data_IF_603206263897
#
_entry.id   IF_603206263897
#
_cell.length_a   1.000
_cell.length_b   1.000
_cell.length_c   1.000
_cell.angle_alpha   90.00
_cell.angle_beta   90.00
_cell.angle_gamma   90.00
#
_symmetry.space_group_name_H-M   'P 1'
#
loop_
_entity.id
_entity.type
_entity.pdbx_description
1 polymer ?
#
# COMPACT_ATOMS: atom_id res chain seq x y z
N UNK A 1 -21.38 -32.23 10.20
CA UNK A 1 -19.93 -32.11 9.68
C UNK A 1 -20.57 -32.39 7.78
N UNK A 2 -20.46 -31.64 7.08
CA UNK A 2 -20.85 -31.14 5.42
C UNK A 2 -19.74 -32.66 5.26
N UNK A 3 -20.61 -33.08 4.70
CA UNK A 3 -19.55 -34.40 3.81
C UNK A 3 -19.69 -34.00 2.24
N UNK A 4 -18.02 -33.24 1.87
CA UNK A 4 -17.85 -33.25 1.00
C UNK A 4 -18.17 -33.84 -0.57
N UNK A 5 -18.55 -33.63 -1.46
CA UNK A 5 -19.03 -34.46 -2.17
C UNK A 5 -17.54 -34.97 -3.06
N UNK A 6 -17.27 -36.29 -3.86
CA UNK A 6 -15.98 -36.50 -4.21
C UNK A 6 -15.57 -35.69 -5.12
N UNK A 7 -16.13 -35.38 -6.24
CA UNK A 7 -16.36 -34.05 -6.69
C UNK A 7 -15.98 -32.91 -6.44
N UNK A 8 -16.21 -32.28 -5.09
CA UNK A 8 -15.55 -30.99 -4.30
C UNK A 8 -14.08 -31.48 -3.69
N UNK A 9 -13.75 -33.07 -3.67
CA UNK A 9 -12.76 -33.15 -3.24
C UNK A 9 -11.52 -33.49 -4.72
N UNK A 10 -11.93 -34.34 -5.47
CA UNK A 10 -11.20 -33.86 -6.72
C UNK A 10 -10.77 -32.11 -7.18
N UNK A 11 -12.22 -31.67 -7.43
CA UNK A 11 -11.67 -29.96 -7.13
C UNK A 11 -10.69 -29.34 -6.84
N UNK A 12 -10.94 -29.41 -5.34
CA UNK A 12 -10.21 -29.12 -4.22
C UNK A 12 -8.48 -29.18 -4.45
N UNK A 13 -8.59 -30.86 -4.81
CA UNK A 13 -7.33 -31.11 -4.98
C UNK A 13 -6.63 -30.91 -6.82
N UNK A 14 -7.56 -30.54 -7.62
CA UNK A 14 -6.60 -30.17 -9.24
C UNK A 14 -6.51 -28.78 -8.83
N UNK A 15 -7.40 -28.00 -8.69
CA UNK A 15 -7.53 -26.93 -8.32
C UNK A 15 -6.33 -26.18 -7.50
N UNK A 16 -5.97 -26.54 -6.10
CA UNK A 16 -4.76 -26.60 -5.36
C UNK A 16 -3.20 -26.95 -6.39
N UNK A 17 -3.13 -27.67 -7.24
CA UNK A 17 -2.02 -28.19 -7.39
C UNK A 17 -1.65 -27.71 -8.70
N UNK A 18 -2.82 -27.62 -9.22
CA UNK A 18 -2.45 -26.52 -11.13
C UNK A 18 -2.30 -25.15 -11.00
N UNK A 19 -2.37 -24.48 -9.56
CA UNK A 19 -2.62 -23.15 -9.29
C UNK A 19 -1.12 -22.94 -9.49
N UNK A 20 -0.60 -21.49 -10.39
CA UNK A 20 0.35 -21.23 -10.36
C UNK A 20 0.61 -20.15 -9.11
N UNK A 21 -0.20 -19.98 -8.00
CA UNK A 21 -0.40 -19.05 -6.85
C UNK A 21 -0.76 -19.50 -5.67
N UNK A 22 0.31 -20.50 -5.13
CA UNK A 22 -0.89 -20.97 -4.15
C UNK A 22 -1.75 -20.13 -3.28
N UNK A 23 -1.23 -19.28 -2.61
CA UNK A 23 -1.18 -18.09 -1.57
C UNK A 23 -2.96 -17.89 -1.66
N UNK A 24 -2.73 -17.12 -3.69
CA UNK A 24 -4.09 -16.85 -4.00
C UNK A 24 -5.81 -17.49 -4.10
N UNK A 25 -5.13 -18.74 -4.38
CA UNK A 25 -5.60 -20.36 -4.69
C UNK A 25 -6.39 -20.81 -2.94
N UNK A 26 -5.63 -20.82 -1.97
CA UNK A 26 -6.02 -20.58 -0.89
C UNK A 26 -7.22 -19.84 -0.31
N UNK A 27 -7.28 -18.59 -1.00
CA UNK A 27 -8.29 -17.90 -0.50
C UNK A 27 -9.49 -18.19 -1.17
N UNK A 28 -9.33 -18.25 -2.41
CA UNK A 28 -10.05 -18.63 -3.74
C UNK A 28 -11.21 -19.88 -3.29
N UNK A 29 -10.46 -21.07 -2.22
CA UNK A 29 -10.95 -22.03 -2.25
C UNK A 29 -11.66 -21.97 -0.63
N UNK A 30 -11.20 -21.01 0.07
CA UNK A 30 -11.92 -20.59 1.20
C UNK A 30 -13.27 -20.01 0.93
N UNK A 31 -13.19 -19.10 -0.37
CA UNK A 31 -14.52 -18.14 -0.42
C UNK A 31 -15.57 -19.50 -1.23
N UNK A 32 -15.12 -20.22 -1.75
CA UNK A 32 -16.23 -21.72 -2.31
C UNK A 32 -16.72 -22.29 -1.25
N UNK A 33 -15.97 -22.65 -0.49
CA UNK A 33 -16.17 -23.62 1.08
C UNK A 33 -15.95 -23.20 2.26
N UNK A 34 -16.80 -22.44 2.70
CA UNK A 34 -16.91 -21.16 4.17
C UNK A 34 -16.85 -22.40 5.01
N UNK A 35 -17.45 -23.55 4.91
CA UNK A 35 -17.66 -24.24 6.03
C UNK A 35 -16.82 -25.50 6.31
N UNK A 36 -15.81 -25.54 5.35
CA UNK A 36 -14.61 -26.37 5.76
C UNK A 36 -13.17 -26.13 6.24
N UNK A 37 -13.55 -26.46 7.23
CA UNK A 37 -12.09 -26.58 8.35
C UNK A 37 -10.96 -26.35 7.69
N UNK A 38 -10.15 -25.11 8.45
CA UNK A 38 -8.11 -25.04 7.83
C UNK A 38 -7.65 -26.66 7.74
N UNK A 39 -8.14 -27.64 9.07
CA UNK A 39 -7.19 -29.00 8.65
C UNK A 39 -8.00 -29.48 7.99
N UNK A 40 -8.86 -29.70 7.28
CA UNK A 40 -9.72 -30.57 6.22
C UNK A 40 -9.07 -30.00 5.13
N UNK A 41 -8.98 -29.02 4.72
CA UNK A 41 -7.91 -28.16 3.45
C UNK A 41 -6.44 -29.07 3.18
N UNK A 42 -6.29 -29.31 4.52
CA UNK A 42 -4.80 -29.32 5.10
C UNK A 42 -4.63 -30.89 4.68
N UNK A 43 -5.11 -31.30 4.80
CA UNK A 43 -5.72 -33.10 4.66
C UNK A 43 -5.67 -33.37 3.24
N UNK A 44 -6.90 -32.54 2.99
CA UNK A 44 -7.02 -32.66 1.10
C UNK A 44 -5.82 -32.48 0.32
N UNK A 45 -5.75 -31.36 0.80
CA UNK A 45 -4.17 -30.83 -0.43
C UNK A 45 -2.73 -31.47 -0.01
N UNK A 46 -2.55 -31.66 1.16
CA UNK A 46 -0.92 -32.50 1.52
C UNK A 46 -0.44 -31.29 2.25
N UNK A 47 -0.99 -30.45 3.07
CA UNK A 47 -0.28 -29.06 3.05
C UNK A 47 -0.36 -29.01 4.81
N UNK A 48 0.46 -27.84 5.07
CA UNK A 48 0.19 -27.53 6.81
C UNK A 48 -0.82 -27.21 7.18
N UNK A 49 -1.63 -26.71 8.27
CA UNK A 49 -2.97 -26.41 8.67
C UNK A 49 -2.65 -24.99 8.92
N UNK A 50 -1.58 -24.40 9.33
CA UNK A 50 -0.67 -22.90 8.96
C UNK A 50 -1.27 -22.30 7.92
N UNK A 51 -1.29 -22.52 6.72
CA UNK A 51 -1.11 -22.45 5.56
C UNK A 51 -2.65 -22.07 5.07
N UNK A 52 -3.82 -22.31 6.23
CA UNK A 52 -5.06 -22.78 5.32
C UNK A 52 -5.69 -21.62 6.96
N UNK A 53 -4.87 -21.96 8.21
CA UNK A 53 -5.38 -20.80 8.86
C UNK A 53 -5.25 -18.91 8.62
N UNK A 54 -6.76 -18.79 8.72
CA UNK A 54 -6.04 -16.85 8.68
C UNK A 54 -5.10 -16.14 9.30
N UNK A 55 -3.76 -16.84 9.10
CA UNK A 55 -2.69 -15.87 9.00
C UNK A 55 -2.89 -14.23 8.40
N UNK A 56 -2.80 -13.00 9.57
CA UNK A 56 -3.10 -11.81 9.27
C UNK A 56 -1.74 -11.45 8.64
N UNK A 57 -2.10 -12.00 7.03
CA UNK A 57 -1.43 -11.20 5.75
C UNK A 57 -2.59 -10.90 4.92
N UNK A 58 -3.22 -10.21 5.38
CA UNK A 58 -4.25 -9.24 4.56
C UNK A 58 -3.43 -8.89 3.31
N UNK A 59 -2.79 -9.61 2.27
CA UNK A 59 -2.68 -9.14 1.66
C UNK A 59 -3.35 -9.66 0.19
N UNK A 60 -4.31 -9.37 -0.28
CA UNK A 60 -4.84 -9.60 -1.52
C UNK A 60 -6.59 -10.47 -0.70
N UNK A 61 -7.25 -9.72 -0.57
CA UNK A 61 -8.70 -8.90 -0.24
C UNK A 61 -8.51 -7.56 -0.95
N UNK A 62 -9.25 -7.57 -2.63
CA UNK A 62 -9.69 -6.70 -2.75
C UNK A 62 -9.83 -5.49 -1.96
N UNK A 63 -8.84 -4.63 -1.53
CA UNK A 63 -8.74 -3.33 -1.23
C UNK A 63 -9.59 -2.40 -2.50
N UNK A 64 -10.72 -1.78 -2.40
CA UNK A 64 -11.19 -0.94 -3.03
C UNK A 64 -9.98 -0.63 -3.64
N UNK A 65 -9.39 -0.69 -5.02
CA UNK A 65 -8.08 -0.14 -5.74
C UNK A 65 -7.68 1.56 -5.61
N UNK A 66 -9.16 2.08 -4.64
CA UNK A 66 -9.08 3.67 -4.49
C UNK A 66 -10.01 3.32 -3.21
N UNK A 67 -9.44 4.27 -2.32
CA UNK A 67 -9.60 4.32 -1.13
C UNK A 67 -10.13 6.32 -0.84
N UNK A 68 -11.76 6.31 -1.62
CA UNK A 68 -11.91 7.64 -1.85
C UNK A 68 -11.49 8.20 -0.63
N UNK A 69 -11.68 8.10 0.83
CA UNK A 69 -11.55 9.31 1.92
C UNK A 69 -10.45 9.72 1.99
N UNK A 70 -9.20 8.95 2.03
CA UNK A 70 -7.64 8.56 1.92
C UNK A 70 -7.40 9.27 0.58
N UNK A 71 -8.03 9.45 -0.51
CA UNK A 71 -7.63 10.44 -2.06
C UNK A 71 -8.64 11.80 -1.60
N UNK A 72 -9.35 11.73 -1.17
CA UNK A 72 -10.12 13.30 -0.90
C UNK A 72 -9.04 13.82 0.10
N UNK A 73 -8.48 13.28 1.39
CA UNK A 73 -7.36 13.55 1.89
C UNK A 73 -6.45 14.15 1.19
N UNK A 74 -5.95 13.57 0.52
CA UNK A 74 -4.08 13.42 -0.34
C UNK A 74 -4.39 14.94 -1.46
N UNK A 75 -6.11 14.77 -2.03
CA UNK A 75 -6.23 16.28 -3.17
C UNK A 75 -6.76 17.62 -2.12
N UNK A 76 -6.94 17.29 -0.80
CA UNK A 76 -6.90 18.22 0.21
C UNK A 76 -5.42 19.09 0.22
N UNK A 77 -4.89 18.50 0.89
CA UNK A 77 -3.42 18.51 1.26
C UNK A 77 -2.05 18.81 0.12
N UNK A 78 -2.63 18.66 -1.02
CA UNK A 78 -1.94 18.86 -2.34
C UNK A 78 -2.36 20.04 -2.62
N UNK A 79 -3.71 20.80 -2.55
CA UNK A 79 -4.27 22.41 -2.60
C UNK A 79 -3.57 23.15 -1.75
N UNK A 80 -3.19 22.77 -1.01
CA UNK A 80 -2.54 23.40 0.55
C UNK A 80 -1.08 23.49 -0.22
N UNK A 81 -0.21 22.78 -0.19
CA UNK A 81 0.96 22.49 -1.00
C UNK A 81 1.29 23.09 -2.13
N UNK A 82 0.01 23.39 -3.01
CA UNK A 82 0.31 23.75 -4.27
C UNK A 82 0.60 25.50 -4.09
N UNK A 83 -0.21 25.91 -2.71
CA UNK A 83 -0.02 27.66 -2.32
C UNK A 83 1.16 27.46 -1.81
N UNK A 84 1.36 26.44 -1.01
CA UNK A 84 3.23 26.68 -0.02
C UNK A 84 4.48 26.82 -1.03
N UNK A 85 4.15 25.80 -2.29
CA UNK A 85 5.04 25.92 -3.18
C UNK A 85 5.30 26.21 -4.35
N UNK A 86 4.62 27.60 -4.53
CA UNK A 86 4.15 29.24 -5.11
C UNK A 86 5.05 29.82 -3.87
N UNK A 87 4.54 30.39 -3.09
CA UNK A 87 5.33 30.75 -2.18
C UNK A 87 7.30 30.64 -2.40
N UNK A 88 7.64 29.07 -2.30
CA UNK A 88 8.88 28.16 -1.78
C UNK A 88 9.55 28.52 -3.52
N UNK A 89 8.67 28.77 -4.61
CA UNK A 89 9.07 28.70 -5.90
C UNK A 89 9.62 26.88 -6.26
N UNK A 90 8.96 26.12 -5.61
CA UNK A 90 8.83 24.69 -6.16
C UNK A 90 8.22 24.56 -7.01
N UNK A 91 8.85 23.95 -8.41
CA UNK A 91 7.61 23.87 -9.92
C UNK A 91 7.39 22.38 -9.47
N UNK A 92 5.97 22.48 -8.85
CA UNK A 92 5.08 21.44 -9.30
C UNK A 92 4.52 21.03 -10.41
N UNK A 93 4.92 21.66 -11.21
CA UNK A 93 4.57 20.81 -12.82
C UNK A 93 5.87 19.74 -12.98
N UNK A 94 6.86 19.80 -12.63
CA UNK A 94 8.09 18.34 -12.72
C UNK A 94 8.00 17.75 -11.27
N UNK A 95 7.33 18.44 -10.06
CA UNK A 95 7.71 17.77 -9.22
C UNK A 95 6.69 16.79 -8.54
N UNK A 96 5.37 17.10 -9.03
CA UNK A 96 3.80 16.78 -8.71
C UNK A 96 3.38 15.27 -8.17
N UNK A 97 4.35 14.24 -9.06
CA UNK A 97 4.26 12.38 -8.75
C UNK A 97 4.92 12.10 -7.37
N UNK A 98 6.35 13.09 -7.11
CA UNK A 98 6.51 12.99 -5.89
C UNK A 98 5.89 13.67 -4.65
N UNK A 99 5.58 14.83 -4.94
CA UNK A 99 4.36 15.14 -3.54
C UNK A 99 3.54 14.66 -3.45
N UNK A 100 2.66 14.23 -4.65
CA UNK A 100 1.14 12.95 -3.96
C UNK A 100 2.12 11.71 -3.30
N UNK A 101 2.92 11.49 -4.20
CA UNK A 101 3.62 10.27 -3.39
C UNK A 101 4.22 9.79 -1.80
N UNK A 102 4.57 11.56 -1.78
CA UNK A 102 4.87 11.47 0.02
C UNK A 102 4.00 12.12 0.58
N UNK A 103 2.59 13.13 0.30
CA UNK A 103 1.40 13.10 0.71
C UNK A 103 0.70 11.72 1.02
N UNK A 104 0.77 10.76 0.13
CA UNK A 104 -0.14 9.42 0.35
C UNK A 104 0.68 9.14 1.52
N UNK A 105 2.01 8.47 1.56
CA UNK A 105 2.55 7.87 2.69
C UNK A 105 2.35 8.79 4.24
N UNK A 106 2.10 10.10 4.35
CA UNK A 106 2.21 10.75 5.10
C UNK A 106 0.63 10.72 5.96
N UNK A 107 -0.35 11.00 5.05
CA UNK A 107 -1.54 11.01 5.26
C UNK A 107 -2.37 9.58 5.45
N UNK A 108 -1.98 8.62 5.10
CA UNK A 108 -2.09 6.99 4.97
C UNK A 108 -2.22 6.82 6.08
N UNK A 109 -0.79 7.26 7.01
CA UNK A 109 0.07 6.80 8.38
C UNK A 109 -1.09 7.44 9.17
N UNK A 110 -1.59 8.54 9.14
CA UNK A 110 -2.75 10.05 10.01
C UNK A 110 -3.83 9.48 9.55
N UNK A 111 -4.48 8.54 8.62
CA UNK A 111 -5.90 7.86 8.37
C UNK A 111 -6.76 8.10 10.12
N UNK A 112 -6.22 6.49 10.74
CA UNK A 112 -6.83 6.09 11.49
C UNK A 112 -6.81 7.15 12.90
N UNK A 113 -5.76 8.16 12.72
CA UNK A 113 -5.86 9.08 14.17
C UNK A 113 -7.01 10.20 13.65
N UNK A 114 -7.11 10.75 12.43
CA UNK A 114 -7.91 11.91 11.81
C UNK A 114 -9.42 11.56 12.16
N UNK A 115 -9.60 9.81 11.04
CA UNK A 115 -11.23 9.13 11.62
C UNK A 115 -11.28 9.24 13.14
N UNK A 116 -10.47 8.93 14.47
CA UNK A 116 -10.45 8.91 15.77
C UNK A 116 -11.28 10.50 16.09
N UNK A 117 -10.36 11.05 15.26
CA UNK A 117 -10.40 12.64 15.94
C UNK A 117 -10.98 13.70 14.79
N UNK A 118 -11.68 14.09 14.17
CA UNK A 118 -12.18 14.68 12.92
C UNK A 118 -11.75 15.84 12.97
N UNK A 119 -11.67 16.55 14.05
CA UNK A 119 -11.60 18.00 14.65
C UNK A 119 -9.77 18.23 14.54
N UNK A 120 -9.29 17.19 14.48
CA UNK A 120 -7.57 17.59 13.91
C UNK A 120 -7.31 17.11 12.49
N UNK A 121 -8.45 16.93 11.61
CA UNK A 121 -8.28 16.73 10.19
C UNK A 121 -7.30 17.88 9.61
N UNK A 122 -8.11 18.99 9.32
CA UNK A 122 -7.10 19.54 9.29
C UNK A 122 -5.53 20.50 9.66
N UNK A 123 -5.51 20.00 10.09
CA UNK A 123 -4.10 20.26 11.11
C UNK A 123 -3.33 19.22 10.69
N UNK A 124 -3.68 18.00 10.54
CA UNK A 124 -2.73 17.14 10.17
C UNK A 124 -2.43 17.56 8.09
N UNK A 125 -3.60 17.65 7.40
CA UNK A 125 -3.17 17.92 6.34
C UNK A 125 -2.27 18.96 5.52
N UNK A 126 -2.56 20.23 6.81
CA UNK A 126 -1.89 21.40 6.50
C UNK A 126 0.00 20.95 6.94
N UNK A 127 0.01 20.16 8.16
CA UNK A 127 1.12 19.38 8.25
C UNK A 127 2.00 18.93 7.04
N UNK A 128 1.13 17.75 6.99
CA UNK A 128 1.46 16.81 5.78
C UNK A 128 1.99 17.74 4.46
N UNK A 129 1.41 18.83 4.22
CA UNK A 129 1.44 19.38 3.33
C UNK A 129 2.46 20.45 3.35
N UNK A 130 3.25 21.25 4.28
CA UNK A 130 4.20 21.70 4.76
C UNK A 130 5.79 20.64 4.76
N UNK A 131 5.26 19.52 5.50
CA UNK A 131 6.62 19.14 5.57
C UNK A 131 6.34 18.41 4.48
N UNK A 132 5.80 18.05 2.95
CA UNK A 132 6.06 17.76 1.80
C UNK A 132 6.81 18.66 0.62
N UNK A 133 6.37 20.35 1.05
CA UNK A 133 7.01 21.03 0.40
C UNK A 133 8.49 21.83 0.70
N UNK A 134 8.28 21.10 2.13
CA UNK A 134 10.09 21.05 2.69
C UNK A 134 11.48 20.44 2.06
N UNK A 135 10.70 19.03 2.35
CA UNK A 135 11.43 17.77 1.73
C UNK A 135 11.66 18.34 -0.12
N UNK A 136 11.05 18.73 -0.74
CA UNK A 136 10.92 19.04 -1.87
C UNK A 136 11.90 20.19 -2.37
N UNK A 137 11.48 21.38 -1.28
CA UNK A 137 12.67 22.20 -1.32
C UNK A 137 14.33 22.23 -0.95
N UNK A 138 14.14 21.23 -0.26
CA UNK A 138 15.74 20.84 0.42
C UNK A 138 16.04 19.55 -0.81
N UNK A 139 15.41 19.06 -1.46
CA UNK A 139 15.93 18.32 -2.55
C UNK A 139 16.34 19.02 -3.93
N UNK A 140 15.54 20.47 -4.45
CA UNK A 140 16.03 21.08 -5.13
C UNK A 140 17.02 22.42 -4.54
N UNK A 141 17.32 22.41 -3.31
CA UNK A 141 18.92 23.15 -2.74
C UNK A 141 20.28 22.04 -2.39
N UNK A 142 19.33 21.10 -3.50
CA UNK A 142 21.00 19.68 -2.68
C UNK A 142 21.02 18.57 -4.04
N UNK A 143 21.11 19.37 -5.51
CA UNK A 143 21.32 18.53 -6.33
C UNK A 143 22.62 17.45 -6.28
N UNK A 144 22.11 15.70 -6.37
CA UNK A 144 23.39 14.98 -6.26
C UNK A 144 24.36 15.65 -6.80
N UNK A 145 25.50 15.94 -6.31
CA UNK A 145 27.14 15.88 -6.63
C UNK A 145 27.17 16.21 -7.80
N UNK A 146 28.34 17.47 -7.53
CA UNK A 146 29.16 18.30 -8.74
C UNK A 146 30.12 17.13 -8.09
N UNK A 147 30.25 16.80 -9.50
CA UNK A 147 32.04 15.66 -9.20
C UNK A 147 33.04 16.58 -9.13
N UNK A 148 33.86 16.39 -8.25
CA UNK A 148 34.88 16.58 -8.00
C UNK A 148 35.72 16.71 -8.68
N UNK A 149 36.24 17.62 -9.78
CA UNK A 149 37.31 18.03 -10.47
C UNK A 149 38.81 17.62 -9.69
N UNK A 150 39.44 16.48 -9.91
CA UNK A 150 40.50 16.28 -9.23
C UNK A 150 41.15 16.97 -10.20
N UNK A 151 41.93 17.70 -9.65
CA UNK A 151 42.90 18.34 -9.99
C UNK A 151 43.84 17.75 -10.27
N UNK A 152 44.73 17.35 -11.62
CA UNK A 152 45.96 16.25 -11.86
C UNK A 152 46.88 17.70 -11.79
N UNK A 153 47.51 17.67 -11.14
CA UNK A 153 48.85 18.49 -10.40
C UNK A 153 49.79 17.60 -11.76
N UNK A 154 50.46 18.42 -13.49
CA UNK A 154 51.70 17.91 -14.00
C UNK A 154 52.60 18.49 -13.18
N UNK A 155 53.49 17.80 -12.84
CA UNK A 155 54.66 17.49 -12.83
C UNK A 155 55.72 16.37 -13.85
#
# INVERSE_FOLDING_TARGET
>A
MMNLSAEDIAFIQSSYRDAKCKSSQRNKLRELYPDIAPAKFAELTGTLVSDWVKGKKLDTVDKPAHDPVLDCLIFRSFDLMVELARDKGIPIETCWRDALSMLERRIASKRKQIENHPATEEYELMIAAILTADDLDTKKKCPAGVPSQQSTDSK
#
